data_IF_129145934788
#
_entry.id   IF_129145934788
#
_cell.length_a   1.000
_cell.length_b   1.000
_cell.length_c   1.000
_cell.angle_alpha   90.00
_cell.angle_beta   90.00
_cell.angle_gamma   90.00
#
_symmetry.space_group_name_H-M   'P 1'
#
loop_
_entity.id
_entity.type
_entity.pdbx_description
1 polymer ?
#
# COMPACT_ATOMS: atom_id res chain seq x y z
N UNK A 1 -13.20 7.19 5.73
CA UNK A 1 -11.90 6.74 4.69
C UNK A 1 -10.62 6.39 5.38
N UNK A 2 -10.12 5.01 4.59
CA UNK A 2 -9.23 4.53 5.03
C UNK A 2 -8.57 4.41 4.34
N UNK A 3 -6.98 4.03 4.10
CA UNK A 3 -5.67 3.51 2.82
C UNK A 3 -5.50 2.05 2.68
N UNK A 4 -5.37 1.89 1.95
CA UNK A 4 -4.86 0.82 2.12
C UNK A 4 -3.82 0.47 0.96
N UNK A 5 -2.49 -0.88 1.26
CA UNK A 5 -1.00 -0.70 0.86
C UNK A 5 -1.49 -1.81 0.21
N UNK A 6 -1.57 -2.22 -1.17
CA UNK A 6 -1.40 -3.51 -1.72
C UNK A 6 -0.28 -4.12 -1.96
N UNK A 7 0.72 -5.57 -1.56
CA UNK A 7 1.77 -5.86 -2.20
C UNK A 7 1.36 -7.09 -3.17
N UNK A 8 2.55 -6.85 -4.39
CA UNK A 8 2.17 -8.10 -5.28
C UNK A 8 3.65 -8.32 -5.44
N UNK A 9 3.47 -9.61 -5.76
CA UNK A 9 4.77 -10.44 -6.10
C UNK A 9 4.96 -10.94 -7.39
N UNK A 10 5.69 -10.15 -8.84
CA UNK A 10 5.57 -10.80 -9.66
C UNK A 10 4.43 -10.44 -10.45
N UNK A 11 3.63 -9.27 -10.21
CA UNK A 11 2.12 -9.36 -10.56
C UNK A 11 1.10 -10.15 -10.03
N UNK A 12 1.76 -11.35 -9.15
CA UNK A 12 0.65 -12.36 -8.15
C UNK A 12 0.14 -11.05 -7.18
N UNK A 13 -0.85 -10.77 -6.42
CA UNK A 13 -1.35 -10.07 -5.47
C UNK A 13 -0.72 -11.29 -4.02
N UNK A 14 0.13 -10.38 -3.40
CA UNK A 14 0.84 -11.01 -2.15
C UNK A 14 -0.39 -10.81 -0.84
N UNK A 15 -0.55 -9.29 -0.66
CA UNK A 15 -1.56 -9.55 0.44
C UNK A 15 -1.58 -8.09 0.38
N UNK A 16 -2.53 -7.54 1.53
CA UNK A 16 -3.07 -6.09 1.75
C UNK A 16 -3.10 -5.86 2.90
N UNK A 17 -2.62 -4.68 3.43
CA UNK A 17 -2.83 -4.40 4.97
C UNK A 17 -4.35 -3.88 5.38
N UNK A 18 -4.62 -3.81 6.26
CA UNK A 18 -6.07 -4.24 6.93
C UNK A 18 -6.79 -2.96 7.02
N UNK A 19 -8.41 -2.88 6.77
CA UNK A 19 -8.93 -1.79 6.47
C UNK A 19 -8.65 -0.55 7.97
N UNK A 20 -8.48 -1.02 9.17
CA UNK A 20 -8.09 -0.12 9.94
C UNK A 20 -6.87 -0.03 10.25
N UNK A 21 -5.74 0.03 9.55
CA UNK A 21 -4.43 -0.06 10.06
C UNK A 21 -3.79 1.51 9.57
N UNK A 22 -4.41 1.49 8.50
CA UNK A 22 -4.26 3.21 7.59
C UNK A 22 -5.34 4.33 7.89
N UNK A 23 -5.62 5.28 8.83
CA UNK A 23 -7.04 5.73 8.56
C UNK A 23 -6.69 7.41 8.33
N UNK A 24 -5.03 7.64 8.46
CA UNK A 24 -4.86 9.10 8.05
C UNK A 24 -3.62 8.66 6.89
N UNK A 25 -3.72 9.92 6.27
CA UNK A 25 -2.52 9.78 4.99
C UNK A 25 -0.82 9.73 5.79
N UNK A 26 -0.57 10.21 6.62
CA UNK A 26 0.89 10.10 7.13
C UNK A 26 0.91 8.69 7.39
N UNK A 27 0.17 8.23 8.33
CA UNK A 27 -0.03 6.94 8.79
C UNK A 27 0.47 6.03 7.08
N UNK A 28 -1.00 6.19 6.26
CA UNK A 28 -0.30 5.60 5.50
C UNK A 28 1.40 5.50 4.60
N UNK A 29 1.56 7.05 4.53
CA UNK A 29 3.05 6.91 3.83
C UNK A 29 4.36 6.00 5.28
N UNK A 30 3.97 6.24 6.03
CA UNK A 30 4.94 5.65 6.89
C UNK A 30 5.28 4.10 6.79
N UNK A 31 3.57 3.22 7.19
CA UNK A 31 3.63 1.90 6.49
C UNK A 31 4.11 1.55 5.42
N UNK A 32 3.37 2.05 4.09
CA UNK A 32 4.45 1.94 3.04
C UNK A 32 5.82 2.31 2.58
N UNK A 33 6.24 2.87 3.51
CA UNK A 33 7.91 3.55 3.22
C UNK A 33 8.56 2.15 4.17
N UNK A 34 7.97 1.42 4.80
CA UNK A 34 8.48 0.52 5.87
C UNK A 34 7.99 -1.04 5.03
N UNK A 35 7.02 -0.78 4.16
CA UNK A 35 6.59 -2.19 3.43
C UNK A 35 7.99 -2.24 2.51
N UNK A 36 8.42 -1.24 2.03
CA UNK A 36 9.21 -0.96 0.99
C UNK A 36 10.44 -1.56 0.89
N UNK A 37 11.00 -1.32 2.27
CA UNK A 37 11.78 -1.88 2.85
C UNK A 37 12.01 -3.34 2.88
N UNK A 38 11.09 -4.22 3.18
CA UNK A 38 10.78 -5.10 3.50
C UNK A 38 10.73 -6.11 2.31
N UNK A 39 9.93 -5.57 1.14
CA UNK A 39 9.71 -5.99 -0.32
C UNK A 39 9.87 -5.31 -1.05
N UNK A 40 11.48 -4.80 -1.77
CA UNK A 40 12.13 -4.32 -2.50
C UNK A 40 11.86 -4.42 -3.86
N UNK A 41 11.49 -3.38 -4.57
CA UNK A 41 11.01 -3.78 -5.80
C UNK A 41 11.96 -4.34 -6.64
N UNK A 42 13.77 -4.64 -6.12
CA UNK A 42 14.34 -5.18 -6.75
C UNK A 42 14.12 -6.35 -6.48
N UNK A 43 13.52 -7.16 -5.81
CA UNK A 43 12.82 -8.70 -5.82
C UNK A 43 11.58 -9.35 -6.12
N UNK A 44 11.38 -8.13 -6.93
CA UNK A 44 9.81 -8.31 -7.90
C UNK A 44 8.97 -7.96 -7.16
N UNK A 45 9.00 -7.48 -5.91
CA UNK A 45 7.88 -6.64 -5.42
C UNK A 45 7.16 -5.18 -5.67
N UNK A 46 5.78 -5.07 -5.83
CA UNK A 46 5.06 -3.81 -6.22
C UNK A 46 3.80 -3.75 -5.16
N UNK A 47 4.25 -2.52 -5.10
CA UNK A 47 3.53 -1.78 -3.51
C UNK A 47 2.83 -0.63 -4.44
N UNK A 48 0.99 -0.75 -4.03
CA UNK A 48 0.35 0.17 -4.20
C UNK A 48 -0.37 0.98 -3.22
N UNK A 49 -0.89 1.94 -3.00
CA UNK A 49 -1.47 2.80 -2.08
C UNK A 49 -2.68 3.44 -2.73
N UNK A 50 -3.92 3.38 -1.98
CA UNK A 50 -5.15 3.38 -2.75
C UNK A 50 -6.07 4.21 -1.18
N UNK A 51 -6.88 4.70 -1.57
CA UNK A 51 -7.56 5.88 -0.70
C UNK A 51 -8.70 5.00 -0.80
N UNK A 52 -9.54 4.61 0.45
CA UNK A 52 -10.89 4.13 0.05
C UNK A 52 -11.85 5.48 0.61
N UNK A 53 -12.66 5.48 -0.12
CA UNK A 53 -14.46 6.60 0.97
C UNK A 53 -15.38 5.17 0.10
N UNK A 54 -15.92 6.13 -0.74
CA UNK A 54 -16.97 5.37 -1.78
C UNK A 54 -16.22 4.45 -2.59
N UNK A 55 -15.53 5.21 -3.82
CA UNK A 55 -14.91 4.42 -4.76
C UNK A 55 -13.36 4.81 -4.18
N UNK A 56 -12.12 3.40 -4.01
CA UNK A 56 -11.39 3.59 -3.69
C UNK A 56 -10.44 4.19 -5.60
N UNK A 57 -10.00 4.83 -5.02
CA UNK A 57 -8.63 5.51 -5.49
C UNK A 57 -7.04 5.58 -5.60
N UNK A 58 -6.23 5.16 -6.28
CA UNK A 58 -4.60 4.66 -6.68
C UNK A 58 -4.21 6.33 -6.33
N UNK A 59 -3.40 6.00 -4.88
CA UNK A 59 -2.36 7.61 -4.85
C UNK A 59 -1.10 6.92 -5.42
N UNK A 60 -0.12 7.97 -5.98
CA UNK A 60 1.06 7.71 -6.49
C UNK A 60 1.60 8.11 -5.48
N UNK A 61 3.12 7.60 -4.78
CA UNK A 61 3.51 7.91 -4.06
C UNK A 61 4.86 8.25 -4.57
N UNK A 62 5.47 8.70 -4.34
CA UNK A 62 6.89 9.48 -4.96
C UNK A 62 7.82 9.34 -3.99
#
# INVERSE_FOLDING_TARGET
MYYEINVSLNGVHFFATAERSCTTYNQAIKVYKELEKRFPASEGYELTLRAWETIGKEIKVE
#
